data_IF_393563769516
#
_entry.id   IF_393563769516
#
_cell.length_a   1.000
_cell.length_b   1.000
_cell.length_c   1.000
_cell.angle_alpha   90.00
_cell.angle_beta   90.00
_cell.angle_gamma   90.00
#
_symmetry.space_group_name_H-M   'P 1'
#
loop_
_entity.id
_entity.type
_entity.pdbx_description
1 polymer ?
#
# COMPACT_ATOMS: atom_id res chain seq x y z
N UNK A 1 31.81 35.06 14.48
CA UNK A 1 31.33 33.72 15.15
C UNK A 1 31.01 33.22 13.92
N UNK A 2 31.70 31.90 13.66
CA UNK A 2 31.50 31.35 11.99
C UNK A 2 30.17 30.77 12.10
N UNK A 3 29.43 31.14 10.89
CA UNK A 3 28.03 30.20 10.54
C UNK A 3 27.90 29.01 10.82
N UNK A 4 27.09 27.99 11.84
CA UNK A 4 27.35 26.40 11.92
C UNK A 4 26.47 26.25 10.46
N UNK A 5 27.07 26.41 9.65
CA UNK A 5 26.63 25.25 8.49
C UNK A 5 26.36 24.17 9.20
N UNK A 6 24.84 23.81 9.20
CA UNK A 6 24.69 22.27 9.54
C UNK A 6 24.46 21.81 8.80
N UNK A 7 25.61 20.51 8.83
CA UNK A 7 25.65 19.51 7.63
C UNK A 7 23.70 18.82 7.37
N UNK A 8 23.61 18.33 6.47
CA UNK A 8 22.48 17.57 6.26
C UNK A 8 22.15 16.72 7.11
N UNK A 9 21.45 15.95 7.76
CA UNK A 9 21.78 15.02 8.60
C UNK A 9 21.95 13.50 8.14
N UNK A 10 23.05 12.82 8.66
CA UNK A 10 23.72 11.83 8.34
C UNK A 10 22.62 10.70 7.69
N UNK A 11 22.74 10.76 6.27
CA UNK A 11 21.61 10.06 6.01
C UNK A 11 21.96 8.42 6.09
N UNK A 12 21.48 8.03 6.77
CA UNK A 12 21.84 6.39 6.78
C UNK A 12 21.22 5.78 6.52
N UNK A 13 19.79 5.43 5.98
CA UNK A 13 19.09 4.91 5.09
C UNK A 13 19.85 4.93 3.75
N UNK A 14 20.04 6.24 3.20
CA UNK A 14 20.79 6.29 1.79
C UNK A 14 22.27 5.25 1.73
N UNK A 15 22.75 5.90 2.55
CA UNK A 15 24.23 4.86 2.66
C UNK A 15 23.81 3.08 3.05
N UNK A 16 22.66 3.05 3.84
CA UNK A 16 22.52 1.60 3.75
C UNK A 16 21.80 0.84 2.18
N UNK A 17 21.05 2.03 1.41
CA UNK A 17 20.39 1.40 0.13
C UNK A 17 22.38 1.63 -1.18
N UNK A 18 23.55 2.20 -0.63
CA UNK A 18 24.20 2.27 -1.22
C UNK A 18 24.05 3.64 -2.18
N UNK A 19 25.15 3.04 -3.49
CA UNK A 19 24.92 4.70 -4.29
C UNK A 19 24.03 4.86 -5.27
N UNK A 20 22.90 3.50 -5.40
CA UNK A 20 21.98 3.54 -6.07
C UNK A 20 21.02 4.64 -5.94
N UNK A 21 20.26 4.74 -6.47
CA UNK A 21 19.27 6.25 -6.59
C UNK A 21 17.98 5.38 -5.94
N UNK A 22 17.17 5.76 -4.97
CA UNK A 22 15.99 5.37 -4.47
C UNK A 22 15.01 4.82 -5.40
N UNK A 23 14.36 3.49 -5.32
CA UNK A 23 13.40 3.38 -6.09
C UNK A 23 11.79 4.18 -5.75
N UNK A 24 11.03 4.70 -6.92
CA UNK A 24 10.13 5.85 -7.07
C UNK A 24 8.65 4.73 -5.74
N UNK A 25 8.15 5.83 -4.83
CA UNK A 25 7.01 5.38 -4.55
C UNK A 25 5.72 5.13 -6.11
N UNK A 26 5.01 4.31 -5.65
CA UNK A 26 3.75 4.17 -6.25
C UNK A 26 2.90 4.05 -4.90
N UNK A 27 1.35 4.23 -5.40
CA UNK A 27 0.19 4.39 -4.82
C UNK A 27 0.31 2.68 -4.16
N UNK A 28 0.86 1.78 -5.42
CA UNK A 28 0.36 0.13 -4.76
C UNK A 28 1.70 0.15 -3.66
N UNK A 29 2.99 0.66 -3.43
CA UNK A 29 4.10 0.61 -2.38
C UNK A 29 3.45 1.55 -1.47
N UNK A 30 2.93 2.64 -1.59
CA UNK A 30 2.40 3.34 -0.14
C UNK A 30 1.18 2.22 0.39
N UNK A 31 0.20 1.87 -0.21
CA UNK A 31 -0.89 1.21 0.47
C UNK A 31 0.01 -0.10 0.94
N UNK A 32 0.88 -0.91 0.60
CA UNK A 32 1.69 -1.94 0.67
C UNK A 32 2.23 -1.71 2.22
N UNK A 33 2.91 -0.34 2.90
CA UNK A 33 2.91 -0.08 4.22
C UNK A 33 1.85 -0.68 5.22
N UNK A 34 0.77 -0.44 4.70
CA UNK A 34 -0.52 -0.08 6.12
C UNK A 34 -0.68 -1.66 5.98
N UNK A 35 0.44 -2.47 4.83
CA UNK A 35 -0.85 -4.39 5.30
C UNK A 35 -0.03 -4.76 6.10
N UNK A 36 1.28 -4.47 6.34
CA UNK A 36 2.29 -5.06 7.44
C UNK A 36 2.87 -4.21 8.37
N UNK A 37 2.35 -3.53 8.96
CA UNK A 37 2.55 -2.17 9.44
C UNK A 37 3.57 -2.28 11.02
N UNK A 38 4.14 -3.81 11.39
CA UNK A 38 4.78 -4.82 12.41
C UNK A 38 6.26 -5.01 11.84
N UNK A 39 6.41 -4.99 10.45
CA UNK A 39 7.51 -5.25 10.09
C UNK A 39 8.70 -3.83 9.99
N UNK A 40 9.38 -3.85 10.44
CA UNK A 40 10.77 -3.15 11.04
C UNK A 40 11.64 -3.52 9.72
N UNK A 41 11.89 -4.52 9.11
CA UNK A 41 12.80 -4.88 8.12
C UNK A 41 12.32 -4.35 6.69
N UNK A 42 10.38 -4.46 6.47
CA UNK A 42 10.09 -3.51 5.39
C UNK A 42 10.16 -2.38 5.82
N UNK A 43 9.85 -1.49 6.79
CA UNK A 43 10.22 0.12 6.99
C UNK A 43 11.10 0.45 6.78
N UNK A 44 12.35 0.10 7.15
CA UNK A 44 14.14 0.44 6.43
C UNK A 44 14.26 0.01 5.44
N UNK A 45 13.76 -1.18 4.79
CA UNK A 45 13.42 -1.61 2.96
C UNK A 45 13.00 -0.37 2.11
N UNK A 46 11.62 -0.41 2.91
CA UNK A 46 10.91 0.82 2.27
C UNK A 46 11.53 2.52 2.44
N UNK A 47 11.82 3.00 3.45
CA UNK A 47 12.20 4.36 4.09
C UNK A 47 13.26 4.49 2.92
N UNK A 48 14.50 3.31 3.18
CA UNK A 48 15.76 3.41 2.52
C UNK A 48 15.16 3.68 0.91
N UNK A 49 14.18 3.05 0.16
CA UNK A 49 14.01 3.05 -1.19
C UNK A 49 14.90 1.92 -2.51
N UNK A 50 15.26 1.17 -1.13
CA UNK A 50 15.94 -0.25 -2.00
C UNK A 50 15.15 -0.93 -2.51
N UNK A 51 15.09 -1.54 -3.63
CA UNK A 51 15.05 -2.14 -4.68
C UNK A 51 14.96 -3.71 -4.17
N UNK A 52 13.84 -4.08 -3.14
CA UNK A 52 13.62 -5.35 -2.69
C UNK A 52 13.38 -6.90 -3.72
N UNK A 53 13.19 -6.33 -5.15
CA UNK A 53 13.21 -7.65 -6.48
C UNK A 53 14.31 -7.77 -6.39
N UNK A 54 15.35 -6.78 -6.26
CA UNK A 54 16.38 -7.18 -6.72
C UNK A 54 17.34 -7.65 -5.75
N UNK A 55 17.55 -6.96 -4.73
CA UNK A 55 17.14 -8.01 -3.41
C UNK A 55 17.23 -9.40 -3.25
N UNK A 56 16.18 -9.22 -2.99
CA UNK A 56 15.89 -10.66 -2.73
C UNK A 56 15.99 -11.30 -4.30
N UNK A 57 16.53 -11.05 -5.37
CA UNK A 57 17.07 -11.83 -6.30
C UNK A 57 19.01 -12.53 -5.37
N UNK A 58 19.85 -11.36 -5.24
CA UNK A 58 21.06 -10.86 -4.66
C UNK A 58 21.00 -12.21 -3.80
N UNK A 59 20.12 -12.46 -2.37
CA UNK A 59 20.16 -13.26 -1.57
C UNK A 59 19.53 -14.58 -1.89
N UNK A 60 19.50 -15.14 -3.21
CA UNK A 60 18.93 -16.78 -3.99
C UNK A 60 17.39 -16.96 -3.87
N UNK A 61 16.78 -15.73 -3.97
CA UNK A 61 15.09 -15.94 -3.62
C UNK A 61 14.74 -15.09 -5.35
N UNK A 62 13.62 -15.88 -6.02
CA UNK A 62 12.83 -15.35 -7.22
C UNK A 62 11.52 -14.34 -6.71
N UNK A 63 11.84 -13.07 -6.60
CA UNK A 63 10.55 -12.51 -6.10
C UNK A 63 9.42 -12.71 -7.37
N UNK A 64 8.16 -13.50 -6.78
CA UNK A 64 7.40 -14.18 -7.22
C UNK A 64 6.32 -13.40 -7.22
N UNK A 65 6.31 -12.17 -7.52
CA UNK A 65 5.56 -11.02 -6.96
C UNK A 65 5.17 -10.00 -8.85
N UNK A 66 3.66 -9.88 -8.74
CA UNK A 66 3.37 -9.15 -10.23
C UNK A 66 1.98 -9.85 -10.45
N UNK A 67 1.47 -9.02 -11.77
CA UNK A 67 0.17 -9.42 -12.27
C UNK A 67 0.41 -10.03 -13.04
N UNK A 68 -0.68 -10.90 -13.73
CA UNK A 68 -0.46 -11.85 -15.12
C UNK A 68 -0.62 -11.08 -16.37
N UNK A 69 0.47 -11.10 -17.37
CA UNK A 69 0.12 -10.34 -18.52
C UNK A 69 -1.39 -10.52 -19.47
N UNK A 70 -2.12 -11.15 -18.73
CA UNK A 70 -3.76 -11.49 -19.07
C UNK A 70 -4.45 -10.69 -18.19
N UNK A 71 -4.29 -10.53 -16.90
CA UNK A 71 -4.83 -9.35 -16.03
C UNK A 71 -4.26 -7.80 -16.62
N UNK A 72 -3.33 -7.64 -16.36
CA UNK A 72 -2.66 -6.39 -17.30
C UNK A 72 -3.35 -6.20 -18.67
N UNK A 73 -3.42 -6.86 -19.64
CA UNK A 73 -4.70 -6.55 -20.63
C UNK A 73 -6.15 -6.39 -20.62
N UNK A 74 -6.34 -7.33 -19.48
CA UNK A 74 -7.99 -6.98 -19.55
C UNK A 74 -8.11 -5.49 -18.45
N UNK A 75 -7.07 -5.54 -17.46
CA UNK A 75 -7.64 -3.96 -16.91
C UNK A 75 -7.56 -2.80 -18.03
N UNK A 76 -5.88 -2.68 -18.79
CA UNK A 76 -6.45 -2.21 -19.36
C UNK A 76 -7.31 -1.78 -20.87
N UNK A 77 -8.26 -2.92 -21.56
CA UNK A 77 -9.01 -2.58 -22.51
C UNK A 77 -10.38 -2.38 -21.82
N UNK A 78 -10.38 -2.55 -20.43
CA UNK A 78 -11.74 -2.32 -19.42
C UNK A 78 -11.28 -0.99 -19.30
N UNK A 79 -10.30 -0.45 -18.59
CA UNK A 79 -10.00 1.34 -18.75
C UNK A 79 -10.50 1.90 -20.14
N UNK A 80 -9.78 1.30 -21.32
CA UNK A 80 -10.02 1.93 -22.80
C UNK A 80 -11.93 2.41 -22.66
N UNK A 81 -12.48 1.24 -22.78
CA UNK A 81 -13.38 1.15 -22.42
C UNK A 81 -13.96 2.32 -21.20
N UNK A 82 -14.11 2.83 -20.10
CA UNK A 82 -14.57 3.32 -19.59
C UNK A 82 -14.53 4.52 -20.24
N UNK A 83 -13.03 4.76 -20.59
CA UNK A 83 -13.06 6.11 -20.97
C UNK A 83 -13.17 6.35 -22.95
N UNK A 84 -13.72 5.63 -23.23
CA UNK A 84 -14.22 5.44 -24.83
C UNK A 84 -15.63 6.58 -25.06
N UNK A 85 -15.46 6.81 -26.29
CA UNK A 85 -16.34 8.07 -26.70
C UNK A 85 -16.30 9.31 -25.89
N UNK A 86 -15.48 9.34 -25.95
CA UNK A 86 -15.20 11.21 -24.81
C UNK A 86 -16.04 10.84 -23.29
N UNK A 87 -15.90 9.90 -22.53
CA UNK A 87 -16.01 9.17 -21.54
C UNK A 87 -17.39 9.08 -21.27
N UNK A 88 -18.42 8.71 -21.72
CA UNK A 88 -19.51 8.60 -21.90
C UNK A 88 -20.06 7.47 -20.55
N UNK A 89 -19.39 6.41 -20.71
CA UNK A 89 -19.75 5.45 -19.66
C UNK A 89 -19.65 6.26 -17.94
N UNK A 90 -18.02 6.85 -18.34
CA UNK A 90 -17.82 7.48 -16.85
C UNK A 90 -18.63 8.56 -16.32
N UNK A 91 -19.41 9.11 -17.23
CA UNK A 91 -20.18 10.99 -17.40
C UNK A 91 -21.29 10.15 -16.78
N UNK A 92 -21.99 8.98 -17.30
CA UNK A 92 -23.14 8.18 -16.76
C UNK A 92 -23.00 8.02 -15.78
N UNK A 93 -22.02 7.07 -14.87
CA UNK A 93 -21.90 6.62 -13.83
C UNK A 93 -21.77 8.10 -12.59
N UNK A 94 -21.26 9.01 -12.75
CA UNK A 94 -21.25 10.13 -11.72
C UNK A 94 -22.75 10.83 -11.80
N UNK A 95 -23.43 10.64 -12.90
CA UNK A 95 -24.74 11.28 -13.09
C UNK A 95 -25.59 9.86 -11.82
N UNK A 96 -25.65 8.80 -12.31
CA UNK A 96 -25.91 7.64 -11.29
C UNK A 96 -25.42 8.19 -9.85
N UNK A 97 -24.26 8.02 -9.47
CA UNK A 97 -23.84 7.63 -7.97
C UNK A 97 -23.76 9.47 -7.36
N UNK A 98 -23.77 10.38 -7.92
CA UNK A 98 -23.17 11.72 -7.56
C UNK A 98 -24.42 12.43 -8.19
N UNK A 99 -25.48 12.52 -9.26
CA UNK A 99 -26.33 13.47 -9.38
C UNK A 99 -25.96 14.53 -10.21
N UNK A 100 -24.67 14.31 -10.77
CA UNK A 100 -24.30 15.49 -11.57
C UNK A 100 -25.02 15.93 -12.56
N UNK A 101 -24.77 17.07 -12.51
CA UNK A 101 -25.97 18.06 -13.58
C UNK A 101 -25.36 17.66 -15.58
N UNK A 102 -26.76 17.41 -16.20
CA UNK A 102 -26.50 16.75 -17.80
C UNK A 102 -25.35 17.81 -18.35
N UNK A 103 -25.66 19.62 -18.06
CA UNK A 103 -24.72 20.32 -18.57
C UNK A 103 -23.36 20.18 -17.98
N UNK A 104 -22.77 19.20 -16.89
CA UNK A 104 -21.85 19.36 -17.09
C UNK A 104 -20.95 18.16 -17.61
N UNK A 105 -20.01 18.27 -18.47
CA UNK A 105 -19.21 17.22 -19.44
C UNK A 105 -18.10 17.24 -19.92
N UNK A 106 -17.54 18.50 -19.20
CA UNK A 106 -15.92 18.90 -19.63
C UNK A 106 -14.66 18.12 -18.84
N UNK A 107 -14.00 17.30 -19.64
CA UNK A 107 -13.28 16.45 -19.18
C UNK A 107 -11.63 17.04 -19.60
N UNK A 108 -10.61 16.85 -19.11
CA UNK A 108 -9.37 17.09 -19.25
C UNK A 108 -8.26 15.79 -19.10
N UNK A 109 -7.69 15.95 -20.64
CA UNK A 109 -6.58 14.85 -20.28
C UNK A 109 -5.27 15.09 -19.70
N UNK A 110 -4.89 14.75 -18.50
CA UNK A 110 -3.28 14.91 -18.17
C UNK A 110 -2.18 13.97 -18.63
N UNK A 111 -2.36 13.21 -19.18
CA UNK A 111 -1.70 12.45 -19.79
C UNK A 111 -0.46 12.86 -20.16
N UNK A 112 -0.46 14.55 -21.00
CA UNK A 112 0.33 15.35 -21.61
C UNK A 112 0.30 16.47 -21.76
N UNK A 113 1.14 17.15 -21.07
CA UNK A 113 1.12 19.25 -21.54
C UNK A 113 2.32 19.26 -22.16
N UNK A 114 1.09 19.90 -23.50
CA UNK A 114 1.99 20.61 -24.37
C UNK A 114 3.15 19.65 -24.92
N UNK A 115 2.90 18.50 -25.14
CA UNK A 115 4.03 17.74 -25.56
C UNK A 115 4.60 17.10 -24.63
N UNK A 116 4.56 17.23 -23.32
CA UNK A 116 5.74 16.48 -22.15
C UNK A 116 4.63 15.76 -21.15
N UNK A 117 5.29 14.59 -21.06
CA UNK A 117 4.89 13.58 -20.31
C UNK A 117 5.60 13.61 -19.05
N UNK A 118 6.72 14.36 -18.63
CA UNK A 118 7.04 14.60 -17.44
C UNK A 118 6.64 14.97 -15.70
N UNK A 119 6.34 13.78 -15.17
CA UNK A 119 5.40 13.68 -13.83
C UNK A 119 5.65 15.14 -13.53
N UNK A 120 7.14 15.68 -13.41
CA UNK A 120 6.76 17.33 -12.30
C UNK A 120 5.96 18.32 -13.38
N UNK A 121 6.23 18.42 -15.01
CA UNK A 121 5.09 19.01 -15.23
C UNK A 121 3.71 19.18 -15.64
N UNK A 122 3.19 17.89 -15.32
CA UNK A 122 2.10 17.20 -15.30
C UNK A 122 1.18 17.88 -14.22
N UNK A 123 2.12 17.59 -12.85
CA UNK A 123 1.59 17.59 -11.52
C UNK A 123 1.70 19.32 -11.33
N UNK A 124 2.57 19.85 -12.22
CA UNK A 124 1.99 21.40 -12.19
C UNK A 124 1.03 22.07 -12.90
N UNK A 125 0.55 21.46 -13.89
CA UNK A 125 -0.96 21.45 -14.72
C UNK A 125 -1.51 20.91 -13.69
N UNK A 126 -2.03 20.16 -13.02
CA UNK A 126 -2.81 19.17 -12.09
C UNK A 126 -3.26 20.09 -11.19
N UNK A 127 -1.84 20.92 -10.44
CA UNK A 127 -2.11 21.63 -9.56
C UNK A 127 -2.65 22.77 -9.34
N UNK A 128 -2.05 23.34 -10.71
CA UNK A 128 -3.03 24.82 -11.59
C UNK A 128 -4.54 24.42 -12.05
N UNK A 129 -4.57 23.54 -12.58
CA UNK A 129 -5.89 22.88 -12.93
C UNK A 129 -6.96 23.11 -11.66
N UNK A 130 -6.70 22.14 -10.23
CA UNK A 130 -7.48 22.13 -9.15
C UNK A 130 -7.51 23.02 -8.31
N UNK A 131 -6.98 24.30 -8.94
CA UNK A 131 -6.85 25.46 -8.06
C UNK A 131 -7.74 26.22 -8.70
N UNK A 132 -8.05 26.49 -10.00
CA UNK A 132 -8.72 26.96 -11.05
C UNK A 132 -10.43 26.87 -10.86
N UNK A 133 -10.43 25.15 -10.55
CA UNK A 133 -11.81 24.20 -10.51
C UNK A 133 -12.04 24.26 -9.10
N UNK A 134 -11.40 24.24 -7.51
CA UNK A 134 -12.00 24.98 -6.93
C UNK A 134 -12.19 25.77 -6.17
N UNK A 135 -11.61 27.03 -6.65
CA UNK A 135 -11.99 28.59 -6.60
C UNK A 135 -12.93 29.05 -8.03
N UNK A 136 -13.70 27.78 -8.66
CA UNK A 136 -14.61 27.99 -9.50
C UNK A 136 -14.96 29.00 -10.40
N UNK A 137 -13.29 29.23 -10.99
CA UNK A 137 -12.47 30.12 -12.39
C UNK A 137 -13.15 29.11 -13.72
N UNK A 138 -12.85 27.39 -13.17
CA UNK A 138 -13.48 26.87 -13.87
C UNK A 138 -14.41 25.92 -13.78
N UNK A 139 -14.78 24.76 -15.04
CA UNK A 139 -16.20 24.37 -14.62
C UNK A 139 -15.71 23.13 -15.39
N UNK A 140 -15.05 22.16 -14.63
CA UNK A 140 -14.58 21.25 -15.51
C UNK A 140 -15.35 19.70 -14.55
N UNK A 141 -15.24 19.00 -15.13
CA UNK A 141 -16.33 17.34 -14.17
C UNK A 141 -14.99 16.56 -14.30
N UNK A 142 -14.33 16.20 -14.78
CA UNK A 142 -13.33 14.93 -14.94
C UNK A 142 -11.87 15.88 -15.27
N UNK A 143 -10.99 15.63 -14.07
CA UNK A 143 -8.96 15.59 -14.68
C UNK A 143 -8.71 13.92 -14.74
N UNK A 144 -8.50 13.41 -16.39
CA UNK A 144 -8.25 12.06 -16.63
C UNK A 144 -6.68 12.01 -15.81
N UNK A 145 -6.36 11.23 -15.56
CA UNK A 145 -4.67 10.77 -15.19
C UNK A 145 -4.13 12.06 -14.60
N UNK A 146 -4.81 12.85 -13.47
CA UNK A 146 -3.99 14.34 -13.18
C UNK A 146 -2.89 13.16 -12.04
N UNK A 147 -1.53 14.15 -12.44
CA UNK A 147 -0.38 14.06 -10.88
C UNK A 147 -0.49 14.50 -9.90
N UNK A 148 -0.75 13.77 -8.69
CA UNK A 148 -0.81 14.12 -7.60
C UNK A 148 0.66 13.96 -6.87
N UNK A 149 1.17 14.90 -5.53
CA UNK A 149 2.28 14.41 -5.17
C UNK A 149 1.73 14.21 -3.59
N UNK A 150 3.09 13.35 -2.75
CA UNK A 150 2.79 12.96 -1.33
C UNK A 150 4.66 13.16 -1.02
N UNK A 151 4.55 13.18 0.21
CA UNK A 151 6.29 12.77 0.68
C UNK A 151 5.80 11.66 1.90
N UNK A 152 7.23 10.89 1.37
CA UNK A 152 6.92 9.00 1.88
C UNK A 152 8.87 9.36 2.09
N UNK A 153 8.86 9.09 3.81
CA UNK A 153 10.17 8.97 3.92
C UNK A 153 11.32 9.51 3.23
N UNK A 154 11.11 11.21 3.18
CA UNK A 154 12.18 12.43 2.66
C UNK A 154 11.66 11.96 1.12
N UNK A 155 10.97 11.06 0.39
CA UNK A 155 10.88 11.64 -0.86
C UNK A 155 9.36 11.47 -1.51
N UNK A 156 9.49 12.78 -2.17
CA UNK A 156 8.68 13.03 -3.34
C UNK A 156 8.29 12.05 -4.48
N UNK A 157 6.62 11.36 -3.84
CA UNK A 157 6.20 9.99 -4.49
C UNK A 157 4.77 10.98 -5.97
N UNK A 158 5.00 10.54 -6.64
CA UNK A 158 4.18 10.83 -7.90
C UNK A 158 3.21 9.85 -7.91
N UNK A 159 1.67 10.66 -7.96
CA UNK A 159 0.68 9.47 -7.81
C UNK A 159 -0.09 9.88 -9.05
N UNK A 160 -0.63 8.66 -9.94
CA UNK A 160 -1.50 8.92 -10.86
C UNK A 160 -3.40 8.07 -10.25
N UNK A 161 -4.01 9.15 -10.08
CA UNK A 161 -5.39 8.17 -9.55
C UNK A 161 -5.54 8.64 -11.39
N UNK A 162 -6.94 7.18 -11.24
CA UNK A 162 -7.37 7.11 -12.79
C UNK A 162 -8.19 8.64 -13.19
N UNK A 163 -8.97 9.17 -12.45
CA UNK A 163 -9.30 10.48 -12.41
C UNK A 163 -10.00 11.04 -11.30
N UNK A 164 -9.66 12.49 -11.31
CA UNK A 164 -10.75 13.03 -10.11
C UNK A 164 -11.60 13.85 -10.94
N UNK A 165 -12.96 13.92 -10.07
CA UNK A 165 -14.03 14.87 -10.40
C UNK A 165 -14.13 15.90 -9.46
N UNK A 166 -14.70 16.54 -10.08
CA UNK A 166 -15.37 17.88 -9.44
C UNK A 166 -16.63 18.67 -9.35
N UNK A 167 -17.06 18.90 -8.35
CA UNK A 167 -17.97 19.61 -8.11
C UNK A 167 -19.82 18.96 -8.12
N UNK A 168 -19.67 17.84 -7.73
CA UNK A 168 -21.02 17.44 -6.89
C UNK A 168 -21.13 17.81 -5.54
N UNK A 169 -21.96 18.84 -5.31
CA UNK A 169 -22.65 19.21 -3.83
C UNK A 169 -20.95 19.82 -3.22
N UNK A 170 -20.23 20.34 -3.91
CA UNK A 170 -19.36 21.59 -3.13
C UNK A 170 -17.83 20.28 -3.49
N UNK A 171 -17.82 19.26 -3.48
CA UNK A 171 -16.69 18.11 -3.31
C UNK A 171 -16.48 17.17 -5.03
N UNK A 172 -14.69 17.26 -4.67
CA UNK A 172 -14.09 16.55 -5.24
C UNK A 172 -13.95 14.85 -4.71
N UNK A 173 -13.92 14.20 -5.78
CA UNK A 173 -13.98 13.04 -5.41
C UNK A 173 -12.76 12.40 -6.60
N UNK A 174 -12.18 10.99 -6.26
CA UNK A 174 -11.05 10.35 -7.02
C UNK A 174 -12.15 9.37 -7.19
N UNK A 175 -11.94 8.58 -8.52
CA UNK A 175 -12.30 7.97 -9.11
C UNK A 175 -11.20 6.88 -9.27
N UNK A 176 -11.46 5.40 -8.98
CA UNK A 176 -10.69 4.11 -9.54
C UNK A 176 -11.72 3.29 -10.09
N UNK A 177 -10.67 3.09 -11.30
CA UNK A 177 -11.15 1.91 -12.29
C UNK A 177 -10.55 0.47 -12.08
N UNK A 178 -11.16 -0.68 -12.16
CA UNK A 178 -10.25 -2.08 -11.82
C UNK A 178 -11.15 -2.69 -12.66
N UNK A 179 -10.64 -4.13 -12.97
CA UNK A 179 -11.27 -4.68 -13.48
C UNK A 179 -12.08 -6.30 -13.21
N UNK A 180 -11.95 -6.30 -11.54
CA UNK A 180 -12.89 -7.41 -11.10
C UNK A 180 -14.20 -6.83 -11.60
N UNK A 181 -15.21 -8.18 -11.29
CA UNK A 181 -16.43 -7.89 -11.43
C UNK A 181 -16.95 -7.44 -10.33
N UNK A 182 -18.20 -6.81 -10.02
CA UNK A 182 -19.16 -6.80 -9.31
C UNK A 182 -20.38 -8.00 -9.63
N UNK A 183 -20.49 -8.93 -9.04
CA UNK A 183 -21.58 -9.98 -9.33
C UNK A 183 -22.72 -9.31 -7.90
N UNK A 184 -24.19 -9.31 -9.21
CA UNK A 184 -25.33 -8.97 -8.52
C UNK A 184 -25.16 -8.04 -7.44
N UNK A 185 -24.54 -6.95 -8.00
CA UNK A 185 -23.85 -5.67 -7.50
C UNK A 185 -22.78 -5.72 -6.04
N UNK A 186 -22.37 -6.89 -6.02
CA UNK A 186 -21.19 -7.11 -4.96
C UNK A 186 -19.85 -7.62 -5.47
N UNK A 187 -19.06 -6.45 -5.71
CA UNK A 187 -17.32 -6.75 -5.89
C UNK A 187 -17.21 -7.94 -4.74
N UNK A 188 -15.91 -8.35 -4.83
CA UNK A 188 -14.59 -9.32 -4.46
C UNK A 188 -14.60 -8.12 -2.94
N UNK A 189 -14.82 -8.44 -1.27
CA UNK A 189 -14.48 -8.08 -0.47
C UNK A 189 -13.00 -7.36 -0.44
N UNK A 190 -12.36 -8.37 -0.77
CA UNK A 190 -10.76 -8.41 -0.61
C UNK A 190 -10.20 -7.24 -1.71
N UNK A 191 -10.67 -7.13 -3.04
CA UNK A 191 -10.61 -6.37 -4.02
C UNK A 191 -10.85 -4.72 -3.89
N UNK A 192 -12.29 -4.86 -3.05
CA UNK A 192 -12.88 -3.40 -2.62
C UNK A 192 -11.82 -2.97 -1.73
N UNK A 193 -11.63 -3.60 -0.75
CA UNK A 193 -10.18 -3.07 0.51
C UNK A 193 -9.19 -2.79 -0.22
N UNK A 194 -8.61 -3.54 -1.00
CA UNK A 194 -7.17 -3.36 -1.78
C UNK A 194 -7.45 -1.73 -2.08
N UNK A 195 -8.41 -1.85 -3.50
CA UNK A 195 -8.63 -0.68 -4.02
C UNK A 195 -9.13 0.75 -3.14
N UNK A 196 -9.69 0.56 -1.96
CA UNK A 196 -10.09 1.39 -1.45
C UNK A 196 -8.91 2.17 -0.41
N UNK A 197 -7.79 1.15 0.03
CA UNK A 197 -6.47 1.69 0.67
C UNK A 197 -6.12 2.44 -0.92
N UNK A 198 -5.46 1.95 -1.77
CA UNK A 198 -5.12 2.92 -3.02
C UNK A 198 -5.94 4.07 -3.18
N UNK A 199 -7.24 4.27 -3.41
CA UNK A 199 -7.64 5.24 -3.08
C UNK A 199 -7.57 6.43 -1.70
N UNK A 200 -6.95 6.03 -0.60
CA UNK A 200 -6.84 6.80 0.60
C UNK A 200 -5.96 7.48 0.10
N UNK A 201 -4.53 6.55 -0.33
CA UNK A 201 -3.27 6.68 -1.06
C UNK A 201 -3.70 8.75 -1.42
N UNK A 202 -4.83 8.49 -2.79
CA UNK A 202 -4.81 9.70 -3.39
C UNK A 202 -5.81 9.98 -2.87
N UNK A 203 -6.54 10.17 -2.19
CA UNK A 203 -7.34 11.52 -1.22
C UNK A 203 -6.71 11.85 -0.39
N UNK A 204 -5.34 11.91 0.39
CA UNK A 204 -4.66 11.59 0.73
C UNK A 204 -3.72 13.13 0.18
N UNK A 205 -2.82 12.75 -0.87
CA UNK A 205 -2.29 13.41 -1.99
C UNK A 205 -3.18 14.86 -2.26
N UNK A 206 -4.38 14.22 -2.64
CA UNK A 206 -5.33 15.63 -2.72
C UNK A 206 -5.76 16.37 -1.56
N UNK A 207 -5.70 16.08 -0.60
CA UNK A 207 -6.01 16.93 0.68
C UNK A 207 -4.27 17.47 0.66
N UNK A 208 -3.04 17.22 0.56
CA UNK A 208 -2.67 17.59 0.28
C UNK A 208 -1.80 19.15 -0.78
N UNK A 209 -2.02 18.42 -1.67
CA UNK A 209 -2.66 20.03 -3.13
C UNK A 209 -3.50 20.92 -2.65
N UNK A 210 -4.44 20.47 -1.67
CA UNK A 210 -5.30 21.61 -1.41
C UNK A 210 -4.76 21.98 -0.44
N UNK A 211 -4.49 21.51 0.52
CA UNK A 211 -3.12 22.82 1.73
C UNK A 211 -1.95 23.31 1.31
N UNK A 212 -1.32 22.91 0.13
CA UNK A 212 -0.25 23.75 -0.53
C UNK A 212 -0.88 24.91 -1.07
N UNK A 213 -1.44 24.89 -1.82
CA UNK A 213 -2.60 25.76 -2.48
C UNK A 213 -3.56 26.68 -1.50
N UNK A 214 -3.42 26.63 -0.38
CA UNK A 214 -4.13 27.70 0.50
C UNK A 214 -5.81 27.05 0.69
N UNK A 215 -6.52 26.00 0.03
CA UNK A 215 -7.46 25.21 -0.38
C UNK A 215 -8.35 25.28 0.72
N UNK A 216 -9.65 24.51 1.01
CA UNK A 216 -9.98 24.09 2.05
C UNK A 216 -10.23 22.80 1.44
N UNK A 217 -9.78 21.92 2.91
CA UNK A 217 -9.57 20.43 2.37
C UNK A 217 -11.39 19.33 2.54
N UNK A 218 -12.68 20.09 3.32
CA UNK A 218 -13.14 20.03 3.35
C UNK A 218 -14.43 19.89 1.98
N UNK A 219 -13.43 20.80 0.88
CA UNK A 219 -14.05 20.05 -0.32
C UNK A 219 -13.65 18.87 -1.21
N UNK A 220 -12.89 17.57 -0.03
CA UNK A 220 -12.56 17.04 -0.91
C UNK A 220 -13.27 15.50 0.00
N UNK A 221 -14.04 15.12 -0.66
CA UNK A 221 -14.94 13.81 -0.04
C UNK A 221 -14.04 12.61 0.83
N UNK A 222 -14.83 12.07 1.29
CA UNK A 222 -13.78 10.80 2.11
C UNK A 222 -14.71 9.29 1.47
N UNK A 223 -15.72 9.67 0.03
CA UNK A 223 -15.57 8.38 -0.42
C UNK A 223 -14.81 8.99 -1.88
N UNK A 224 -14.69 7.37 -2.33
CA UNK A 224 -14.25 7.44 -3.93
C UNK A 224 -15.30 6.71 -4.43
N UNK A 225 -15.21 6.66 -5.86
CA UNK A 225 -16.11 6.32 -7.19
C UNK A 225 -15.03 4.86 -7.45
N UNK A 226 -15.41 3.67 -7.15
CA UNK A 226 -14.86 2.58 -7.58
C UNK A 226 -16.15 2.22 -9.19
N UNK A 227 -15.47 2.11 -10.16
CA UNK A 227 -16.13 1.69 -11.19
C UNK A 227 -15.07 0.48 -12.07
N UNK A 228 -16.23 -0.65 -11.67
CA UNK A 228 -15.70 -2.07 -12.08
C UNK A 228 -16.66 -2.85 -13.61
N UNK A 229 -16.07 -4.00 -13.61
CA UNK A 229 -17.18 -4.88 -14.69
C UNK A 229 -18.98 -5.13 -13.69
N UNK A 230 -19.88 -5.15 -14.53
CA UNK A 230 -21.14 -5.48 -13.85
C UNK A 230 -21.55 -6.92 -14.47
N UNK A 231 -21.52 -7.98 -13.72
CA UNK A 231 -21.80 -9.04 -13.68
C UNK A 231 -20.53 -10.38 -14.39
N UNK A 232 -21.31 -10.49 -15.59
CA UNK A 232 -20.38 -11.19 -16.36
C UNK A 232 -20.31 -10.80 -17.75
N UNK A 233 -20.26 -9.25 -17.60
CA UNK A 233 -20.55 -8.14 -18.54
C UNK A 233 -19.13 -7.13 -18.86
N UNK A 234 -18.62 -6.44 -19.57
CA UNK A 234 -18.06 -5.44 -19.16
C UNK A 234 -18.50 -3.96 -19.29
N UNK A 235 -20.05 -3.95 -19.06
CA UNK A 235 -20.49 -2.96 -18.71
C UNK A 235 -19.75 -2.33 -17.08
N UNK A 236 -19.45 -0.71 -17.29
CA UNK A 236 -18.90 -0.27 -16.17
C UNK A 236 -20.26 -0.22 -15.24
N UNK A 237 -20.04 -0.55 -13.98
CA UNK A 237 -20.84 -0.68 -12.50
C UNK A 237 -20.28 0.71 -11.82
N UNK A 238 -20.47 1.19 -11.20
CA UNK A 238 -19.93 2.22 -10.40
C UNK A 238 -20.77 2.07 -8.48
N UNK A 239 -19.39 2.53 -8.06
CA UNK A 239 -20.28 2.68 -6.38
C UNK A 239 -19.09 4.02 -5.60
N UNK A 240 -19.64 4.03 -4.61
CA UNK A 240 -19.61 4.85 -3.84
C UNK A 240 -19.04 3.90 -2.23
N UNK A 241 -17.52 4.02 -2.26
CA UNK A 241 -16.85 3.48 -0.94
C UNK A 241 -16.02 4.58 0.27
N UNK A 242 -16.68 4.54 1.24
CA UNK A 242 -16.12 5.20 2.48
C UNK A 242 -14.51 5.06 2.84
N UNK A 243 -13.61 5.77 3.29
CA UNK A 243 -12.70 5.66 3.83
C UNK A 243 -11.86 6.28 4.43
N UNK A 244 -12.91 6.36 5.32
CA UNK A 244 -12.25 7.36 6.79
C UNK A 244 -11.53 5.79 7.41
N UNK A 245 -12.26 4.74 7.42
CA UNK A 245 -11.13 3.63 7.81
C UNK A 245 -9.52 3.70 7.82
N UNK A 246 -9.71 3.80 5.92
CA UNK A 246 -8.47 3.52 5.40
C UNK A 246 -7.63 4.90 5.55
N UNK A 247 -8.10 5.88 5.81
CA UNK A 247 -7.30 7.42 5.90
C UNK A 247 -6.57 7.38 7.23
N UNK A 248 -7.46 6.86 8.20
CA UNK A 248 -6.62 6.99 9.58
C UNK A 248 -5.81 5.99 9.67
N UNK A 249 -5.69 4.55 9.23
CA UNK A 249 -4.73 4.01 8.79
C UNK A 249 -3.71 4.68 8.30
N UNK A 250 -3.82 4.59 7.21
CA UNK A 250 -2.81 5.50 6.22
C UNK A 250 -1.94 6.60 6.30
N UNK A 251 -2.41 7.54 7.19
CA UNK A 251 -1.54 9.12 8.17
C UNK A 251 -1.06 8.28 9.45
N UNK A 252 -1.84 7.14 10.00
CA UNK A 252 -1.01 6.86 11.09
C UNK A 252 0.64 6.04 10.46
N UNK A 253 0.32 5.25 9.36
CA UNK A 253 1.42 4.61 9.05
C UNK A 253 2.70 4.91 8.70
N UNK A 254 2.08 6.47 7.72
CA UNK A 254 3.44 7.27 7.17
C UNK A 254 4.11 8.49 8.79
N UNK A 255 3.12 8.41 9.69
CA UNK A 255 3.99 8.93 10.78
C UNK A 255 4.66 8.20 11.14
N UNK A 256 4.66 6.56 11.30
CA UNK A 256 5.36 5.41 11.69
C UNK A 256 6.87 5.15 10.87
N UNK A 257 6.86 5.65 9.25
CA UNK A 257 7.37 5.49 8.73
C UNK A 257 9.35 6.08 9.08
N UNK A 258 8.28 7.29 9.76
CA UNK A 258 9.96 8.18 10.14
C UNK A 258 10.57 7.43 11.26
N UNK A 259 10.26 6.65 11.95
CA UNK A 259 10.73 5.47 12.91
C UNK A 259 12.06 4.58 11.84
N UNK A 260 12.00 4.60 10.37
CA UNK A 260 12.48 3.91 9.83
C UNK A 260 14.05 4.21 10.09
N UNK A 261 14.17 5.66 10.21
CA UNK A 261 15.58 5.85 10.39
C UNK A 261 16.15 5.02 12.37
N UNK A 262 14.99 5.80 13.02
CA UNK A 262 15.61 4.72 14.36
C UNK A 262 16.05 3.65 14.29
N UNK A 263 15.49 2.52 13.30
CA UNK A 263 15.55 1.24 13.14
C UNK A 263 16.55 1.18 12.54
N UNK A 264 16.86 1.80 11.41
CA UNK A 264 18.29 1.22 10.62
C UNK A 264 19.52 2.56 11.50
N UNK A 265 19.49 3.42 12.69
CA UNK A 265 20.45 3.46 13.13
C UNK A 265 20.51 2.47 14.17
N UNK A 266 20.47 1.54 14.49
CA UNK A 266 20.26 0.38 15.29
C UNK A 266 21.53 -0.89 14.66
N UNK A 267 21.45 -0.98 13.35
CA UNK A 267 22.00 -1.58 12.75
C UNK A 267 23.45 -1.10 12.77
N UNK A 268 24.45 -2.71 12.59
CA UNK A 268 25.84 -2.26 12.89
C UNK A 268 26.30 -1.51 11.66
N UNK A 269 27.59 -0.67 12.04
CA UNK A 269 27.97 0.25 11.19
C UNK A 269 28.46 -0.34 9.52
N UNK A 270 28.57 -1.82 9.49
CA UNK A 270 28.80 -2.71 8.10
C UNK A 270 28.14 -2.98 7.62
N UNK A 271 26.30 -3.05 8.24
CA UNK A 271 25.58 -3.18 7.18
C UNK A 271 25.08 -2.53 6.25
N UNK A 272 24.60 -3.33 5.45
CA UNK A 272 24.57 -2.54 3.38
C UNK A 272 23.25 -3.23 3.20
N UNK A 273 22.53 -2.59 2.34
CA UNK A 273 21.52 -3.04 1.61
C UNK A 273 22.29 -2.62 -0.10
N UNK A 274 22.94 -2.47 0.09
CA UNK A 274 23.48 -2.48 -1.40
C UNK A 274 23.95 -3.48 -2.14
N UNK A 275 22.77 -3.84 -3.39
CA UNK A 275 22.53 -5.43 -4.23
C UNK A 275 23.86 -5.00 -5.13
N UNK A 276 24.84 -4.35 -4.88
CA UNK A 276 26.12 -4.75 -5.67
C UNK A 276 27.11 -5.58 -4.28
N UNK A 277 26.63 -5.70 -3.28
CA UNK A 277 27.77 -6.33 -2.17
C UNK A 277 27.18 -7.97 -2.33
N UNK A 278 28.17 -8.15 -1.41
CA UNK A 278 27.99 -9.66 -1.71
C UNK A 278 27.04 -9.98 -0.84
N UNK A 279 26.08 -11.16 -1.40
CA UNK A 279 25.06 -12.09 -0.59
C UNK A 279 25.34 -12.52 0.67
N UNK A 280 26.70 -12.69 1.37
CA UNK A 280 26.55 -12.63 2.63
C UNK A 280 26.69 -11.51 3.84
N UNK A 281 27.02 -10.71 3.07
CA UNK A 281 26.96 -8.67 3.77
C UNK A 281 25.61 -8.61 3.67
N UNK A 282 25.23 -8.83 2.78
CA UNK A 282 23.43 -8.99 2.45
C UNK A 282 22.35 -9.41 3.80
N UNK A 283 22.92 -10.56 3.45
CA UNK A 283 22.10 -11.44 4.54
C UNK A 283 21.88 -10.90 5.91
N UNK A 284 23.16 -10.59 6.19
CA UNK A 284 23.70 -10.28 7.37
C UNK A 284 22.97 -9.20 7.89
N UNK A 285 22.96 -8.18 6.91
CA UNK A 285 21.90 -6.88 6.85
C UNK A 285 20.34 -7.14 7.10
N UNK A 286 20.11 -8.04 6.61
CA UNK A 286 18.55 -8.35 6.32
C UNK A 286 18.29 -9.01 7.42
N UNK A 287 19.34 -10.06 7.93
CA UNK A 287 18.63 -10.81 9.25
C UNK A 287 18.66 -9.68 10.60
N UNK A 288 19.58 -9.01 10.51
CA UNK A 288 19.66 -7.90 11.47
C UNK A 288 18.19 -6.97 11.71
N UNK A 289 17.65 -6.88 10.79
CA UNK A 289 16.34 -6.74 11.02
C UNK A 289 15.00 -7.35 11.02
N UNK A 290 14.96 -7.64 12.18
CA UNK A 290 13.32 -8.45 12.41
C UNK A 290 12.07 -8.21 11.43
N UNK A 291 11.70 -9.13 11.18
CA UNK A 291 10.70 -9.37 10.25
C UNK A 291 9.77 -9.89 11.28
N UNK A 292 8.40 -9.29 10.55
CA UNK A 292 7.41 -9.78 11.59
C UNK A 292 6.28 -10.40 10.29
N UNK A 293 6.95 -11.70 9.23
CA UNK A 293 6.61 -12.39 8.50
C UNK A 293 4.88 -12.88 8.97
N UNK A 294 4.00 -12.38 7.65
CA UNK A 294 2.76 -13.41 7.70
C UNK A 294 2.37 -14.02 6.28
N UNK A 295 1.50 -14.97 5.85
CA UNK A 295 1.02 -15.15 4.67
C UNK A 295 0.50 -14.51 3.75
N UNK A 296 -0.03 -13.51 4.42
CA UNK A 296 -0.53 -12.11 3.31
C UNK A 296 0.76 -11.63 2.79
N UNK A 297 1.97 -11.74 3.25
CA UNK A 297 3.06 -10.83 2.52
C UNK A 297 3.55 -11.47 1.27
N UNK A 298 3.23 -12.30 1.31
CA UNK A 298 3.21 -12.83 -0.66
C UNK A 298 2.55 -12.64 -0.89
N UNK A 299 1.24 -11.89 -0.85
CA UNK A 299 0.66 -10.37 -2.05
C UNK A 299 0.97 -9.33 -2.23
N UNK A 300 1.96 -8.64 -1.48
CA UNK A 300 2.72 -7.25 -1.59
C UNK A 300 3.75 -6.86 -1.12
N UNK A 301 5.11 -8.01 -0.68
CA UNK A 301 6.31 -7.65 -0.04
C UNK A 301 7.31 -8.97 -1.26
N UNK A 302 7.95 -8.11 -2.09
CA UNK A 302 9.08 -9.05 -2.76
C UNK A 302 10.37 -10.00 -1.67
N UNK A 303 10.61 -9.46 -0.54
CA UNK A 303 11.33 -10.51 0.04
C UNK A 303 10.29 -11.41 0.80
N UNK A 304 8.90 -11.59 0.66
CA UNK A 304 7.95 -12.69 1.15
C UNK A 304 8.74 -14.05 1.43
N UNK A 305 9.24 -14.51 0.31
CA UNK A 305 9.75 -15.96 0.23
C UNK A 305 11.07 -15.69 1.46
N UNK A 306 11.70 -14.80 1.51
CA UNK A 306 12.83 -14.59 2.31
C UNK A 306 12.52 -15.12 3.46
N UNK A 307 11.47 -14.32 3.89
CA UNK A 307 11.34 -14.02 5.67
C UNK A 307 10.24 -15.18 5.66
N UNK A 308 9.47 -15.98 4.54
CA UNK A 308 9.09 -17.17 4.69
C UNK A 308 9.68 -18.42 4.95
N UNK A 309 11.02 -18.62 4.63
CA UNK A 309 11.96 -19.67 5.00
C UNK A 309 12.70 -19.09 6.22
N UNK A 310 12.84 -18.33 6.21
CA UNK A 310 13.02 -17.43 7.93
C UNK A 310 12.47 -17.92 8.64
N UNK A 311 11.17 -17.57 8.55
CA UNK A 311 9.91 -18.27 9.89
C UNK A 311 9.77 -19.69 9.54
N UNK A 312 10.11 -20.22 8.40
CA UNK A 312 10.10 -21.75 8.44
C UNK A 312 11.31 -22.48 9.73
N UNK A 313 12.34 -21.69 9.52
CA UNK A 313 13.62 -22.03 9.84
C UNK A 313 13.37 -22.22 11.29
N UNK A 314 13.09 -21.04 12.27
CA UNK A 314 12.87 -20.79 13.34
C UNK A 314 11.35 -21.36 13.96
N UNK A 315 10.61 -21.90 13.06
CA UNK A 315 9.07 -22.38 13.56
C UNK A 315 8.50 -21.56 13.88
N UNK A 316 8.69 -20.36 13.53
CA UNK A 316 7.81 -19.45 13.78
C UNK A 316 6.44 -19.64 13.48
N UNK A 317 5.43 -19.29 14.86
CA UNK A 317 3.72 -19.48 14.75
C UNK A 317 3.42 -18.64 13.67
N UNK A 318 4.02 -17.02 13.48
CA UNK A 318 3.19 -16.29 12.32
C UNK A 318 2.99 -17.11 10.96
N UNK A 319 3.80 -17.68 10.39
CA UNK A 319 4.18 -18.75 9.30
C UNK A 319 2.66 -19.46 9.21
N UNK A 320 1.60 -19.61 10.71
CA UNK A 320 0.51 -20.21 10.11
C UNK A 320 -0.36 -19.45 10.42
N UNK A 321 -0.09 -17.62 10.16
CA UNK A 321 -1.37 -16.68 9.92
C UNK A 321 -0.82 -15.74 11.66
N UNK A 322 -2.24 -14.45 11.10
CA UNK A 322 -1.94 -13.82 12.31
C UNK A 322 -2.90 -14.51 13.13
N UNK A 323 -4.31 -14.94 13.41
CA UNK A 323 -4.85 -15.84 13.96
C UNK A 323 -4.14 -16.48 15.47
N UNK A 324 -3.15 -17.35 14.50
CA UNK A 324 -2.44 -18.32 15.73
C UNK A 324 -1.55 -17.51 16.33
N UNK A 325 -0.55 -16.63 15.78
CA UNK A 325 0.16 -15.85 16.18
C UNK A 325 0.01 -14.85 17.47
N UNK A 326 -1.79 -14.66 16.99
CA UNK A 326 -2.16 -13.62 18.45
C UNK A 326 -2.50 -14.86 18.84
N UNK A 327 -3.02 -15.91 19.16
CA UNK A 327 -3.43 -17.17 19.88
C UNK A 327 -2.33 -17.57 21.07
N UNK A 328 -1.08 -17.31 20.30
CA UNK A 328 0.33 -17.45 21.26
C UNK A 328 0.81 -16.54 21.44
N UNK A 329 0.13 -15.72 22.20
CA UNK A 329 1.50 -14.48 22.51
C UNK A 329 2.50 -14.98 23.94
N UNK A 330 3.85 -15.05 23.70
CA UNK A 330 4.89 -15.05 24.93
C UNK A 330 5.52 -16.13 23.96
N UNK A 331 4.72 -17.33 23.36
CA UNK A 331 5.40 -18.58 22.76
C UNK A 331 6.03 -17.85 21.16
N UNK A 332 7.35 -18.22 20.88
CA UNK A 332 8.34 -17.71 19.97
C UNK A 332 8.16 -18.68 19.00
N UNK A 333 8.05 -20.03 19.20
CA UNK A 333 8.32 -20.96 17.99
C UNK A 333 7.03 -22.09 18.15
N UNK A 334 6.60 -22.66 16.89
CA UNK A 334 5.70 -23.87 17.20
C UNK A 334 6.73 -25.11 18.02
N UNK A 335 7.84 -25.09 18.06
CA UNK A 335 8.39 -26.35 18.47
C UNK A 335 8.11 -25.97 20.42
N UNK A 336 8.02 -24.76 20.77
CA UNK A 336 8.37 -24.80 22.23
C UNK A 336 6.75 -24.69 22.41
N UNK A 337 5.70 -24.10 21.19
CA UNK A 337 3.89 -24.91 21.86
C UNK A 337 4.02 -26.29 22.04
N UNK A 338 4.40 -27.19 21.06
CA UNK A 338 4.27 -28.32 20.99
C UNK A 338 5.20 -29.18 22.53
N UNK A 339 6.34 -28.67 22.97
CA UNK A 339 6.55 -28.86 24.36
C UNK A 339 5.88 -28.58 25.04
N UNK A 340 5.36 -27.51 25.36
CA UNK A 340 4.49 -27.37 26.70
C UNK A 340 3.14 -28.16 26.90
N UNK A 341 2.73 -28.80 25.68
CA UNK A 341 1.45 -29.29 25.27
C UNK A 341 1.66 -31.00 25.32
N UNK A 342 3.06 -31.47 25.38
CA UNK A 342 3.62 -33.11 25.65
C UNK A 342 4.21 -33.02 26.22
N UNK A 343 4.51 -31.84 27.58
CA UNK A 343 5.30 -31.79 28.68
C UNK A 343 6.41 -31.85 29.13
N UNK A 344 7.02 -31.61 27.83
CA UNK A 344 8.03 -31.99 27.67
C UNK A 344 9.03 -30.54 28.46
N UNK A 345 8.33 -29.24 28.22
CA UNK A 345 8.37 -28.03 28.95
C UNK A 345 7.74 -27.30 29.58
N UNK A 346 7.43 -26.53 30.55
CA UNK A 346 6.58 -25.86 31.63
C UNK A 346 6.30 -24.51 31.34
N UNK A 347 5.36 -23.92 30.75
CA UNK A 347 5.16 -22.43 30.54
C UNK A 347 6.07 -21.34 31.47
N UNK A 348 6.25 -19.99 31.22
CA UNK A 348 6.76 -18.93 32.38
C UNK A 348 5.14 -18.50 32.53
N UNK A 349 5.00 -17.59 33.85
CA UNK A 349 4.07 -16.68 34.03
C UNK A 349 3.28 -16.35 33.10
N UNK A 350 4.21 -15.82 31.68
CA UNK A 350 3.76 -14.93 30.90
C UNK A 350 3.03 -15.36 29.66
N UNK A 351 2.81 -17.09 29.46
CA UNK A 351 2.49 -18.11 28.40
C UNK A 351 1.56 -18.86 29.39
N UNK A 352 1.61 -18.98 30.29
CA UNK A 352 0.54 -20.06 31.22
C UNK A 352 -0.63 -20.16 30.53
N UNK A 353 -1.44 -18.58 30.39
CA UNK A 353 -2.68 -18.37 29.48
C UNK A 353 -3.11 -19.16 28.23
N UNK A 354 -1.83 -19.31 27.24
CA UNK A 354 -1.82 -19.73 25.72
C UNK A 354 -1.79 -21.13 26.05
N UNK A 355 -0.98 -21.35 27.02
CA UNK A 355 -0.01 -22.83 27.09
C UNK A 355 -1.67 -23.72 27.75
N UNK A 356 -3.09 -22.88 28.12
CA UNK A 356 -4.23 -24.38 29.01
C UNK A 356 -4.70 -23.87 27.46
N UNK A 357 -4.99 -22.49 27.33
CA UNK A 357 -5.81 -22.32 25.66
C UNK A 357 -5.17 -23.80 24.63
N UNK A 358 -3.82 -24.03 24.22
CA UNK A 358 -3.47 -24.72 23.39
C UNK A 358 -3.81 -26.09 23.97
N UNK A 359 -3.72 -26.64 25.34
CA UNK A 359 -4.06 -28.14 25.58
C UNK A 359 -5.61 -27.88 25.53
N UNK A 360 -6.52 -26.97 25.70
CA UNK A 360 -7.72 -27.18 25.72
C UNK A 360 -8.13 -27.31 24.25
N UNK A 361 -7.51 -26.83 23.60
CA UNK A 361 -7.47 -26.80 22.21
C UNK A 361 -7.31 -28.00 21.85
N UNK A 362 -6.12 -29.04 22.14
CA UNK A 362 -5.36 -30.15 21.89
C UNK A 362 -6.42 -31.27 21.95
N UNK A 363 -7.24 -30.98 23.29
CA UNK A 363 -7.90 -31.90 23.85
C UNK A 363 -9.48 -31.92 23.15
N UNK A 364 -9.82 -31.03 22.85
CA UNK A 364 -11.09 -30.78 21.31
C UNK A 364 -10.80 -31.41 19.78
N UNK A 365 -9.73 -31.59 19.63
CA UNK A 365 -9.06 -32.02 18.45
C UNK A 365 -9.23 -33.54 18.76
N UNK A 366 -8.59 -33.96 19.76
CA UNK A 366 -8.01 -35.36 19.63
C UNK A 366 -9.94 -35.90 20.43
N UNK A 367 -10.61 -35.07 20.95
CA UNK A 367 -12.41 -35.79 21.49
C UNK A 367 -12.71 -35.95 19.52
N UNK A 368 -12.47 -35.06 18.57
CA UNK A 368 -13.92 -34.76 17.24
C UNK A 368 -13.01 -35.70 16.85
N UNK A 369 -11.68 -36.16 16.55
CA UNK A 369 -10.40 -37.25 15.93
C UNK A 369 -11.48 -38.32 15.82
N UNK A 370 -12.13 -39.09 17.15
CA UNK A 370 -12.69 -40.06 17.84
C UNK A 370 -11.40 -41.19 18.71
N UNK A 371 -11.72 -40.95 19.75
CA UNK A 371 -10.41 -41.34 20.41
C UNK A 371 -10.50 -42.78 20.27
N UNK A 372 -8.73 -43.14 20.01
CA UNK A 372 -8.62 -44.25 20.58
C UNK A 372 -7.60 -43.90 22.04
#
# INVERSE_FOLDING_TARGET
MPSQQSEPPDDRLARLRGPQPPQPYTARKITALTANPACARRAVLDAAGVDKALLAQQVGYEPRFGQSPFALAREQAFHGLVKWGGYAELIRLLREQLSVPVAEAHVTDLNEVGGNTALHVRERETRRLIAHVASGQDVRLILDRPVLTLEVAGQTAYLEPDAITHRIEGKFHVVLIRSFAAIDGQANPTAVAEAAKQAAVYVLALRRAFDTAGLPTEQISHEFLLVCPKDFSNRPYGRLIDLRQELDALQFQLTRLRRAEDLAAQLPETATLDTTRSTDELSASIEALDASYTPSCLSFCEMARYCRDEADGCASPARLGNGVRNDLPGIDSTRTALDYLDGVAAPGEAETEAADLLRAAARLRRLRRGAA
#
